data_IF_874632753282
#
_entry.id   IF_874632753282
#
_cell.length_a   1.000
_cell.length_b   1.000
_cell.length_c   1.000
_cell.angle_alpha   90.00
_cell.angle_beta   90.00
_cell.angle_gamma   90.00
#
_symmetry.space_group_name_H-M   'P 1'
#
loop_
_entity.id
_entity.type
_entity.pdbx_description
1 polymer ?
#
# COMPACT_ATOMS: atom_id res chain seq x y z
N UNK A 1 19.77 -4.34 16.87
CA UNK A 1 18.67 -4.51 15.78
C UNK A 1 18.45 -3.62 14.79
N UNK A 2 19.34 -3.90 13.76
CA UNK A 2 19.05 -2.57 12.42
C UNK A 2 18.45 -3.28 11.56
N UNK A 3 17.43 -2.48 11.17
CA UNK A 3 16.51 -2.94 9.94
C UNK A 3 17.38 -2.12 8.86
N UNK A 4 18.23 -2.78 7.74
CA UNK A 4 18.69 -2.41 7.12
C UNK A 4 17.96 -1.78 5.88
N UNK A 5 17.13 -0.95 5.62
CA UNK A 5 16.93 0.35 4.99
C UNK A 5 16.15 -0.21 3.45
N UNK A 6 15.56 -0.95 3.18
CA UNK A 6 14.52 -0.96 2.26
C UNK A 6 13.65 -0.12 1.97
N UNK A 7 13.39 1.36 1.94
CA UNK A 7 12.70 2.45 1.36
C UNK A 7 11.95 1.05 0.77
N UNK A 8 10.50 1.56 0.66
CA UNK A 8 9.44 0.91 -0.73
C UNK A 8 9.57 2.29 -1.12
N UNK A 9 8.89 1.60 -2.38
CA UNK A 9 7.74 2.83 -2.83
C UNK A 9 6.31 3.68 -2.04
N UNK A 10 5.85 4.45 -2.10
CA UNK A 10 4.93 4.53 -1.04
C UNK A 10 4.17 3.97 -2.49
N UNK A 11 3.83 4.08 -3.66
CA UNK A 11 2.93 3.54 -3.56
C UNK A 11 2.21 1.93 -3.63
N UNK A 12 3.91 1.20 -3.48
CA UNK A 12 3.92 -0.64 -3.33
C UNK A 12 3.59 -0.41 -1.58
N UNK A 13 3.22 0.03 -0.75
CA UNK A 13 3.19 -0.14 0.54
C UNK A 13 1.77 0.30 0.55
N UNK A 14 0.90 1.53 -0.31
CA UNK A 14 -0.10 1.81 0.18
C UNK A 14 -0.98 0.53 -0.80
N UNK A 15 -0.89 -0.24 -1.94
CA UNK A 15 -1.57 -1.40 -2.37
C UNK A 15 -1.51 -2.48 -1.14
N UNK A 16 -0.11 -2.33 -0.44
CA UNK A 16 0.18 -3.88 0.69
C UNK A 16 -0.66 -3.23 1.31
N UNK A 17 -1.14 -1.81 2.30
CA UNK A 17 -2.05 -1.40 3.30
C UNK A 17 -4.03 -1.60 2.53
N UNK A 18 -4.07 -1.48 1.48
CA UNK A 18 -5.30 -1.81 1.03
C UNK A 18 -5.41 -2.84 0.69
N UNK A 19 -4.74 -3.77 0.50
CA UNK A 19 -5.33 -5.42 0.60
C UNK A 19 -5.01 -6.01 2.26
N UNK A 20 -4.20 -5.73 3.06
CA UNK A 20 -4.02 -5.70 4.56
C UNK A 20 -5.04 -5.23 5.58
N UNK A 21 -5.64 -3.92 5.22
CA UNK A 21 -6.32 -3.03 6.22
C UNK A 21 -7.54 -2.62 5.73
N UNK A 22 -7.85 -2.79 4.21
CA UNK A 22 -9.02 -2.36 3.80
C UNK A 22 -9.11 -0.94 3.78
N UNK A 23 -8.11 -0.52 4.60
CA UNK A 23 -7.93 1.35 4.15
C UNK A 23 -6.02 1.77 4.25
N UNK A 24 -6.14 3.16 3.35
CA UNK A 24 -4.71 3.83 3.11
C UNK A 24 -5.05 4.82 3.87
N UNK A 25 -4.17 5.25 4.54
CA UNK A 25 -4.26 6.88 4.82
C UNK A 25 -2.54 7.52 4.25
N UNK A 26 -2.45 8.50 5.04
CA UNK A 26 -0.80 9.26 4.41
C UNK A 26 0.07 8.92 5.32
N UNK A 27 -0.09 8.72 6.96
CA UNK A 27 0.39 8.09 7.87
C UNK A 27 0.68 6.53 7.77
N UNK A 28 0.20 6.15 7.46
CA UNK A 28 0.30 4.30 7.47
C UNK A 28 0.88 4.21 6.23
N UNK A 29 0.67 4.57 4.85
CA UNK A 29 1.92 4.68 4.29
C UNK A 29 3.64 5.15 4.42
N UNK A 30 3.53 6.35 5.37
CA UNK A 30 5.07 6.75 5.51
C UNK A 30 5.63 5.64 6.78
N UNK A 31 4.52 5.08 7.52
CA UNK A 31 5.04 3.96 8.75
C UNK A 31 5.39 2.95 7.32
N UNK A 32 4.28 2.03 6.46
CA UNK A 32 4.94 1.01 6.12
C UNK A 32 6.09 1.12 5.46
N UNK A 33 6.28 2.22 4.70
CA UNK A 33 7.11 2.79 3.81
C UNK A 33 8.78 2.97 4.24
N UNK A 34 8.52 3.30 5.76
CA UNK A 34 9.80 3.52 6.08
C UNK A 34 10.73 4.46 5.63
N UNK A 35 9.32 5.92 5.24
CA UNK A 35 9.96 7.02 5.23
C UNK A 35 9.91 7.83 5.53
N UNK A 36 11.04 9.11 5.54
CA UNK A 36 11.44 9.85 6.78
C UNK A 36 10.36 10.83 6.78
N UNK A 37 10.64 12.16 7.81
CA UNK A 37 9.42 13.14 8.00
C UNK A 37 9.63 14.24 7.14
N UNK A 38 8.98 14.76 6.37
CA UNK A 38 8.71 14.89 5.41
C UNK A 38 8.22 14.85 4.24
N UNK A 39 7.71 13.71 3.51
CA UNK A 39 7.67 12.84 2.77
C UNK A 39 6.00 13.05 2.42
N UNK A 40 4.81 13.74 3.23
CA UNK A 40 3.71 13.42 3.54
C UNK A 40 3.29 14.22 2.10
N UNK A 41 3.62 15.31 1.56
CA UNK A 41 2.65 15.69 0.60
C UNK A 41 3.32 14.67 -0.81
N UNK A 42 4.73 14.33 -0.81
CA UNK A 42 4.53 13.27 -1.83
C UNK A 42 3.89 11.74 -1.79
N UNK A 43 3.68 11.60 -0.55
CA UNK A 43 2.22 10.21 -0.18
C UNK A 43 1.53 11.17 -0.94
N UNK A 44 0.56 11.79 -0.45
CA UNK A 44 -0.80 12.39 -0.93
C UNK A 44 -0.39 12.45 -1.97
N UNK A 45 0.43 12.80 -2.76
CA UNK A 45 -0.01 13.20 -4.51
C UNK A 45 0.14 11.92 -5.01
N UNK A 46 1.01 10.71 -4.51
CA UNK A 46 0.70 9.73 -4.78
C UNK A 46 -0.71 8.88 -4.75
N UNK A 47 -1.19 9.00 -3.57
CA UNK A 47 -2.33 8.26 -3.27
C UNK A 47 -3.53 8.96 -4.34
N UNK A 48 -2.94 10.42 -4.60
CA UNK A 48 -4.39 11.44 -5.54
C UNK A 48 -3.88 10.67 -6.56
N UNK A 49 -2.75 10.27 -7.28
CA UNK A 49 -2.48 9.86 -8.36
C UNK A 49 -3.02 8.36 -8.86
N UNK A 50 -2.99 7.44 -7.47
CA UNK A 50 -3.60 6.67 -7.33
C UNK A 50 -4.84 5.91 -7.80
N UNK A 51 -5.69 7.19 -6.94
CA UNK A 51 -7.15 7.34 -6.71
C UNK A 51 -8.03 7.90 -8.09
N UNK A 52 -6.97 8.45 -8.76
CA UNK A 52 -7.08 9.24 -10.34
C UNK A 52 -7.45 7.84 -11.71
N UNK A 53 -6.17 7.08 -10.93
CA UNK A 53 -6.31 5.76 -11.69
C UNK A 53 -7.49 4.29 -11.33
N UNK A 54 -8.00 4.93 -10.24
CA UNK A 54 -9.13 4.11 -9.83
C UNK A 54 -8.52 2.98 -9.10
N UNK A 55 -7.35 2.98 -8.59
CA UNK A 55 -6.13 1.70 -8.17
C UNK A 55 -7.18 2.34 -6.58
N UNK A 56 -7.25 3.42 -5.95
CA UNK A 56 -8.03 4.11 -4.63
C UNK A 56 -9.05 4.57 -5.01
N UNK A 57 -9.99 4.57 -4.05
CA UNK A 57 -10.93 5.92 -3.72
C UNK A 57 -11.33 6.48 -2.41
N UNK A 58 -10.69 7.84 -2.52
CA UNK A 58 -10.99 8.32 -2.04
C UNK A 58 -12.49 8.34 -0.85
N UNK A 59 -11.94 8.48 0.82
CA UNK A 59 -13.59 8.37 1.71
C UNK A 59 -13.43 9.22 2.27
N UNK A 60 -14.63 9.98 2.69
CA UNK A 60 -14.35 10.97 3.80
C UNK A 60 -14.29 12.89 3.34
N UNK A 61 -14.86 13.93 3.71
CA UNK A 61 -14.79 14.76 2.86
C UNK A 61 -13.41 15.68 3.03
N UNK A 62 -12.46 15.41 3.68
CA UNK A 62 -11.33 15.28 4.05
C UNK A 62 -9.95 14.95 3.02
N UNK A 63 -10.65 14.11 2.31
CA UNK A 63 -9.54 13.10 1.39
C UNK A 63 -8.25 12.77 1.89
N UNK A 64 -8.10 12.35 3.48
CA UNK A 64 -6.74 11.79 4.08
C UNK A 64 -7.04 10.22 3.97
N UNK A 65 -8.08 9.94 3.62
CA UNK A 65 -8.59 8.00 3.76
C UNK A 65 -8.92 7.82 2.60
N UNK A 66 -8.05 6.24 2.15
CA UNK A 66 -8.47 5.94 1.03
C UNK A 66 -8.77 3.89 1.63
N UNK A 67 -9.73 3.84 0.18
CA UNK A 67 -10.33 2.51 0.45
C UNK A 67 -9.33 1.93 -1.38
N UNK A 68 -9.66 0.43 -1.04
CA UNK A 68 -9.27 -0.25 -2.49
C UNK A 68 -10.61 0.42 -3.32
N UNK A 69 -9.85 0.58 -4.62
CA UNK A 69 -10.86 0.99 -5.46
C UNK A 69 -10.97 0.06 -6.65
N UNK A 70 -11.94 -0.02 -7.68
CA UNK A 70 -12.54 -1.13 -8.37
C UNK A 70 -11.65 -1.86 -9.31
N UNK A 71 -10.40 -0.74 -9.97
CA UNK A 71 -9.46 -1.49 -10.59
C UNK A 71 -8.44 -2.43 -9.66
N UNK A 72 -8.31 -2.33 -8.17
CA UNK A 72 -7.50 -3.28 -7.17
C UNK A 72 -8.49 -4.54 -6.85
N UNK A 73 -10.11 -4.08 -7.11
CA UNK A 73 -11.31 -5.27 -6.66
C UNK A 73 -11.13 -6.12 -7.75
N UNK A 74 -11.14 -5.71 -9.42
CA UNK A 74 -11.53 -6.47 -10.11
C UNK A 74 -10.59 -7.20 -10.77
N UNK A 75 -8.93 -6.90 -10.47
CA UNK A 75 -8.29 -7.67 -11.01
C UNK A 75 -7.62 -8.90 -9.81
N UNK A 76 -8.79 -9.40 -9.37
CA UNK A 76 -8.96 -10.73 -9.37
C UNK A 76 -7.93 -11.75 -8.05
N UNK A 77 -7.51 -11.16 -6.83
CA UNK A 77 -6.57 -11.39 -6.21
C UNK A 77 -7.55 -11.20 -4.83
N UNK A 78 -9.46 -11.01 -4.66
CA UNK A 78 -9.52 -11.18 -3.15
C UNK A 78 -10.00 -12.48 -2.70
N UNK A 79 -9.51 -13.67 -3.46
CA UNK A 79 -9.22 -14.76 -3.32
C UNK A 79 -7.93 -15.05 -2.17
N UNK A 80 -7.35 -14.46 -1.28
CA UNK A 80 -6.04 -14.54 -0.89
C UNK A 80 -6.84 -14.69 0.57
N UNK A 81 -6.90 -15.79 1.32
CA UNK A 81 -7.14 -16.62 2.54
C UNK A 81 -6.16 -16.35 3.03
N UNK A 82 -6.75 -14.42 4.16
CA UNK A 82 -5.80 -13.57 4.76
C UNK A 82 -5.83 -14.46 5.91
N UNK A 83 -6.00 -15.82 6.14
CA UNK A 83 -5.60 -16.68 7.29
C UNK A 83 -3.90 -17.55 7.49
N UNK A 84 -3.35 -17.11 6.63
CA UNK A 84 -1.96 -17.83 5.97
C UNK A 84 -0.98 -16.54 5.98
N UNK A 85 -1.51 -15.66 5.93
CA UNK A 85 -0.40 -14.46 5.91
C UNK A 85 0.57 -14.32 7.44
N UNK A 86 0.08 -14.58 8.07
CA UNK A 86 1.02 -14.38 9.32
C UNK A 86 1.81 -15.79 9.53
N UNK A 87 2.40 -16.67 8.90
CA UNK A 87 3.07 -17.36 9.46
C UNK A 87 4.17 -17.81 7.94
N UNK A 88 5.73 -17.02 7.90
CA UNK A 88 6.63 -17.69 6.92
C UNK A 88 6.42 -16.74 6.09
N UNK A 89 7.62 -15.74 6.37
CA UNK A 89 8.89 -15.08 5.45
C UNK A 89 9.12 -15.82 3.93
N UNK A 90 8.88 -15.81 2.85
CA UNK A 90 9.83 -15.66 1.72
C UNK A 90 9.62 -15.98 0.59
N UNK A 91 9.18 -14.41 0.13
CA UNK A 91 9.06 -14.50 -1.57
C UNK A 91 10.14 -14.09 -1.93
N UNK A 92 11.20 -15.38 -2.48
CA UNK A 92 12.24 -15.64 -3.09
C UNK A 92 11.44 -14.74 -4.58
N UNK A 93 12.17 -13.76 -5.29
CA UNK A 93 11.93 -13.77 -6.64
C UNK A 93 13.40 -14.80 -7.17
N UNK A 94 12.59 -15.76 -7.92
CA UNK A 94 12.96 -15.81 -9.23
C UNK A 94 13.91 -14.90 -10.29
N UNK A 95 15.09 -14.81 -10.46
CA UNK A 95 15.56 -14.38 -11.42
C UNK A 95 15.47 -15.26 -12.54
N UNK A 96 14.82 -15.38 -13.45
CA UNK A 96 15.52 -16.19 -14.90
C UNK A 96 16.47 -15.57 -15.66
N UNK A 97 17.64 -15.97 -15.89
CA UNK A 97 18.59 -15.48 -17.54
C UNK A 97 18.32 -14.53 -17.59
#
# INVERSE_FOLDING_TARGET
>A
MCRETKREPAWVSAIRLAFLRGQVTVDGVMDEANLPTGYERTVQDVLSTMADRRLLESVGETGDRYVPGPVLIESGRFDLDYTKASDGGAHRWHSSG
#
